data_IF_160187951887
#
_entry.id   IF_160187951887
#
_cell.length_a   1.000
_cell.length_b   1.000
_cell.length_c   1.000
_cell.angle_alpha   90.00
_cell.angle_beta   90.00
_cell.angle_gamma   90.00
#
_symmetry.space_group_name_H-M   'P 1'
#
loop_
_entity.id
_entity.type
_entity.pdbx_description
1 polymer ?
#
# COMPACT_ATOMS: atom_id res chain seq x y z
N UNK A 1 10.32 20.68 -8.13
CA UNK A 1 10.66 19.27 -8.60
C UNK A 1 9.65 18.32 -9.20
N UNK A 2 9.37 18.65 -10.41
CA UNK A 2 8.13 18.13 -11.10
C UNK A 2 8.71 16.43 -11.60
N UNK A 3 7.72 15.41 -10.73
CA UNK A 3 8.11 14.13 -10.83
C UNK A 3 7.27 13.75 -12.36
N UNK A 4 8.61 12.85 -13.07
CA UNK A 4 7.73 12.15 -13.86
C UNK A 4 6.32 11.43 -13.72
N UNK A 5 5.53 11.03 -14.57
CA UNK A 5 4.17 10.18 -14.20
C UNK A 5 5.31 8.53 -14.26
N UNK A 6 5.43 8.49 -14.61
CA UNK A 6 6.22 6.91 -14.37
C UNK A 6 6.83 7.16 -13.28
N UNK A 7 7.37 7.95 -12.73
CA UNK A 7 7.95 7.84 -11.34
C UNK A 7 6.93 7.57 -10.57
N UNK A 8 5.73 8.23 -10.39
CA UNK A 8 4.75 7.99 -9.36
C UNK A 8 4.18 7.21 -9.61
N UNK A 9 4.15 6.56 -10.82
CA UNK A 9 3.27 4.91 -10.99
C UNK A 9 4.35 4.01 -10.47
N UNK A 10 5.25 4.43 -10.69
CA UNK A 10 6.73 3.15 -10.00
C UNK A 10 6.67 3.52 -8.30
N UNK A 11 6.62 4.53 -7.96
CA UNK A 11 6.60 5.07 -6.13
C UNK A 11 4.91 3.87 -5.82
N UNK A 12 3.66 3.68 -6.73
CA UNK A 12 2.85 3.22 -6.56
C UNK A 12 2.78 1.63 -6.22
N UNK A 13 3.96 1.47 -7.25
CA UNK A 13 3.83 -0.30 -7.32
C UNK A 13 4.98 -1.02 -6.54
N UNK A 14 5.90 -0.03 -6.03
CA UNK A 14 6.84 -0.30 -4.84
C UNK A 14 6.09 -0.32 -3.48
N UNK A 15 5.32 0.46 -3.41
CA UNK A 15 4.60 0.71 -2.39
C UNK A 15 3.51 -0.33 -2.14
N UNK A 16 2.79 -1.03 -2.97
CA UNK A 16 1.39 -1.81 -3.53
C UNK A 16 2.78 -3.03 -3.46
N UNK A 17 3.50 -3.11 -3.27
CA UNK A 17 4.57 -4.37 -3.62
C UNK A 17 4.82 -4.86 -1.91
N UNK A 18 5.47 -4.14 -1.53
CA UNK A 18 5.84 -4.40 0.12
C UNK A 18 4.41 -4.13 0.72
N UNK A 19 3.50 -3.84 0.21
CA UNK A 19 2.13 -3.67 1.29
C UNK A 19 1.92 -5.44 1.33
N UNK A 20 1.90 -5.80 -0.01
CA UNK A 20 1.51 -7.14 0.31
C UNK A 20 2.45 -8.20 0.54
N UNK A 21 3.96 -8.21 0.18
CA UNK A 21 4.73 -8.98 0.31
C UNK A 21 4.98 -8.86 2.38
N UNK A 22 4.90 -7.65 2.69
CA UNK A 22 5.21 -8.15 3.99
C UNK A 22 3.44 -8.54 4.84
N UNK A 23 2.80 -7.95 4.88
CA UNK A 23 1.12 -8.44 5.27
C UNK A 23 1.15 -9.98 5.30
N UNK A 24 1.53 -10.93 3.91
CA UNK A 24 1.81 -12.18 3.75
C UNK A 24 2.86 -13.02 4.52
N UNK A 25 3.60 -12.13 4.14
CA UNK A 25 4.90 -12.50 5.92
C UNK A 25 4.37 -12.56 7.47
N UNK A 26 3.65 -11.48 7.60
CA UNK A 26 3.03 -11.10 9.05
C UNK A 26 2.40 -12.14 9.08
N UNK A 27 1.28 -12.52 8.35
CA UNK A 27 -0.26 -13.69 8.24
C UNK A 27 0.18 -15.43 8.33
N UNK A 28 1.69 -15.56 7.67
CA UNK A 28 2.59 -16.64 7.72
C UNK A 28 3.28 -16.58 8.85
N UNK A 29 3.84 -15.56 9.13
CA UNK A 29 4.16 -15.86 11.01
C UNK A 29 3.41 -15.67 12.04
N UNK A 30 2.37 -15.17 11.94
CA UNK A 30 1.37 -15.13 13.01
C UNK A 30 0.51 -16.62 12.54
N UNK A 31 0.62 -17.42 11.40
CA UNK A 31 0.20 -18.91 11.25
C UNK A 31 0.75 -19.85 11.93
N UNK A 32 2.35 -19.68 12.30
CA UNK A 32 3.16 -20.65 12.07
C UNK A 32 3.85 -20.44 14.09
N UNK A 33 3.81 -19.63 14.45
CA UNK A 33 4.10 -18.63 15.67
C UNK A 33 3.16 -18.26 16.92
N UNK A 34 1.92 -17.92 16.25
CA UNK A 34 0.90 -17.49 17.16
C UNK A 34 -0.47 -17.64 16.87
N UNK A 35 -0.95 -19.43 16.06
CA UNK A 35 -2.07 -19.54 16.06
C UNK A 35 -2.81 -19.39 16.93
N UNK A 36 -2.76 -19.27 18.05
CA UNK A 36 -4.48 -19.14 18.90
C UNK A 36 -4.09 -17.46 19.77
N UNK A 37 -3.21 -16.78 18.88
CA UNK A 37 -3.11 -15.38 19.41
C UNK A 37 -4.23 -14.47 18.67
N UNK A 38 -4.27 -13.52 18.92
CA UNK A 38 -5.47 -12.11 18.32
C UNK A 38 -4.39 -11.65 17.24
N UNK A 39 -5.43 -12.26 15.52
CA UNK A 39 -4.64 -11.93 14.54
C UNK A 39 -4.15 -10.15 14.28
N UNK A 40 -3.01 -10.33 15.12
CA UNK A 40 -2.37 -8.77 14.57
C UNK A 40 -2.05 -8.96 13.60
N UNK A 41 -1.84 -9.66 12.35
CA UNK A 41 -1.60 -8.97 11.38
C UNK A 41 -2.81 -7.66 10.96
N UNK A 42 -3.80 -8.09 11.23
CA UNK A 42 -4.38 -6.89 10.80
C UNK A 42 -4.37 -5.48 10.75
N UNK A 43 -3.69 -5.28 12.32
CA UNK A 43 -3.51 -3.80 12.28
C UNK A 43 -2.69 -3.07 11.15
N UNK A 44 -1.72 -4.04 10.56
CA UNK A 44 -0.91 -3.93 9.51
C UNK A 44 -1.19 -3.34 8.44
N UNK A 45 -2.41 -4.52 7.71
CA UNK A 45 -3.33 -4.74 6.73
C UNK A 45 -3.56 -3.30 6.79
N UNK A 46 -4.44 -3.21 7.53
CA UNK A 46 -5.37 -1.63 8.33
C UNK A 46 -5.34 -0.56 7.63
N UNK A 47 -4.15 -0.49 8.49
CA UNK A 47 -2.84 1.06 8.76
C UNK A 47 -2.01 1.23 7.84
N UNK A 48 -1.75 0.36 7.00
CA UNK A 48 -0.85 0.42 5.45
C UNK A 48 -1.56 0.15 4.72
N UNK A 49 -3.10 -0.18 4.37
CA UNK A 49 -3.94 -0.27 2.89
C UNK A 49 -4.50 1.30 3.10
N UNK A 50 -4.78 2.07 4.87
CA UNK A 50 -5.42 3.05 4.36
C UNK A 50 -4.25 4.29 3.55
N UNK A 51 -3.31 4.09 4.01
CA UNK A 51 -1.72 4.62 3.35
C UNK A 51 -1.44 4.83 1.93
N UNK A 52 -1.95 3.29 1.62
CA UNK A 52 -2.26 2.69 0.12
C UNK A 52 -2.93 3.52 -0.63
N UNK A 53 -4.45 3.37 -0.18
CA UNK A 53 -5.62 4.16 -0.78
C UNK A 53 -5.46 4.81 -0.72
N UNK A 54 -4.48 6.33 -0.05
CA UNK A 54 -4.65 7.74 -0.23
C UNK A 54 -3.22 7.60 -0.84
N UNK A 55 -2.40 7.17 -1.23
CA UNK A 55 -1.33 7.00 -2.10
C UNK A 55 -1.95 7.09 -3.26
N UNK A 56 -2.66 5.66 -3.90
CA UNK A 56 -3.67 5.99 -5.02
C UNK A 56 -4.33 6.58 -5.55
N UNK A 57 -4.91 7.33 -4.27
CA UNK A 57 -6.20 8.54 -4.58
C UNK A 57 -5.56 9.88 -5.17
N UNK A 58 -3.95 10.33 -4.42
CA UNK A 58 -3.16 11.07 -4.94
C UNK A 58 -2.75 11.44 -6.30
N UNK A 59 -2.29 9.71 -6.75
CA UNK A 59 -2.28 9.79 -7.95
C UNK A 59 -3.07 10.06 -9.25
N UNK A 60 -4.29 9.47 -8.67
CA UNK A 60 -5.81 9.65 -9.57
C UNK A 60 -5.84 11.35 -9.65
N UNK A 61 -6.08 12.08 -8.45
CA UNK A 61 -6.25 13.15 -8.50
C UNK A 61 -5.74 14.15 -9.37
N UNK A 62 -4.44 13.96 -8.68
CA UNK A 62 -3.27 14.99 -10.12
C UNK A 62 -3.62 14.24 -11.49
N UNK A 63 -4.10 12.85 -11.89
CA UNK A 63 -4.52 12.58 -13.51
C UNK A 63 -5.80 13.92 -13.87
N UNK A 64 -7.26 13.92 -13.05
CA UNK A 64 -8.08 14.39 -13.06
C UNK A 64 -7.49 15.55 -13.10
N UNK A 65 -6.61 16.42 -12.66
CA UNK A 65 -7.06 17.69 -12.71
C UNK A 65 -5.62 17.76 -14.16
N UNK A 66 -5.08 17.05 -14.33
CA UNK A 66 -4.08 17.58 -15.82
C UNK A 66 -5.22 17.38 -17.43
N UNK A 67 -5.99 16.56 -17.08
CA UNK A 67 -6.62 16.20 -17.85
C UNK A 67 -8.25 17.71 -18.22
N UNK A 68 -8.30 18.36 -17.20
CA UNK A 68 -8.92 19.66 -16.93
C UNK A 68 -8.72 20.81 -17.62
N UNK A 69 -7.47 20.74 -17.97
CA UNK A 69 -6.59 21.80 -18.76
C UNK A 69 -6.26 21.92 -19.78
#
# INVERSE_FOLDING_TARGET
MHKSEKAMRWGLRVHLFWYIFANLAQVLLWGILTPDHFFWPLWSILGWGIGLAIHAWAIRSKFRSLART
#
